data_IF_124720438215
#
_entry.id   IF_124720438215
#
_cell.length_a   1.000
_cell.length_b   1.000
_cell.length_c   1.000
_cell.angle_alpha   90.00
_cell.angle_beta   90.00
_cell.angle_gamma   90.00
#
_symmetry.space_group_name_H-M   'P 1'
#
loop_
_entity.id
_entity.type
_entity.pdbx_description
1 polymer ?
#
# COMPACT_ATOMS: atom_id res chain seq x y z
N UNK A 1 -12.37 -11.05 -3.32
CA UNK A 1 -11.54 -10.85 -3.60
C UNK A 1 -11.45 -9.57 -3.69
N UNK A 2 -10.37 -8.27 -2.96
CA UNK A 2 -10.14 -6.79 -2.73
C UNK A 2 -9.42 -6.14 -3.87
N UNK A 3 -10.15 -5.53 -4.25
CA UNK A 3 -9.39 -4.41 -5.46
C UNK A 3 -7.86 -3.86 -5.29
N UNK A 4 -7.32 -3.24 -3.94
CA UNK A 4 -6.98 -2.79 -3.16
C UNK A 4 -7.35 -0.87 -2.94
N UNK A 5 -7.52 -0.25 -1.88
CA UNK A 5 -6.64 -0.89 -0.44
C UNK A 5 -8.36 -0.60 0.52
N UNK A 6 -8.03 -1.77 1.10
CA UNK A 6 -9.30 -2.00 1.78
C UNK A 6 -9.32 -1.08 3.86
N UNK A 7 -10.31 -0.81 3.98
CA UNK A 7 -10.54 -0.22 5.33
C UNK A 7 -11.65 -0.49 5.96
N UNK A 8 -12.07 -0.47 7.21
CA UNK A 8 -13.47 -0.94 7.83
C UNK A 8 -13.34 0.31 8.63
N UNK A 9 -14.61 0.94 8.49
CA UNK A 9 -15.24 1.91 9.06
C UNK A 9 -16.35 1.63 10.67
N UNK A 10 -15.51 1.81 11.75
CA UNK A 10 -16.40 1.42 13.08
C UNK A 10 -17.97 2.48 13.26
N UNK A 11 -19.12 2.12 14.31
CA UNK A 11 -19.71 3.06 14.38
C UNK A 11 -19.60 4.50 15.13
N UNK A 12 -18.55 4.48 15.40
CA UNK A 12 -17.90 6.13 16.19
C UNK A 12 -17.09 6.93 14.67
N UNK A 13 -16.79 6.48 13.64
CA UNK A 13 -16.82 7.27 13.11
C UNK A 13 -15.07 7.06 12.49
N UNK A 14 -14.56 5.23 13.68
CA UNK A 14 -12.88 5.46 13.43
C UNK A 14 -12.52 4.37 12.28
N UNK A 15 -11.54 5.08 11.58
CA UNK A 15 -11.50 4.20 10.62
C UNK A 15 -9.87 2.88 10.44
N UNK A 16 -10.02 2.14 10.69
CA UNK A 16 -9.44 0.63 10.26
C UNK A 16 -8.43 0.68 9.19
N UNK A 17 -7.39 1.27 8.99
CA UNK A 17 -6.91 0.98 7.47
C UNK A 17 -5.23 0.52 7.83
N UNK A 18 -5.22 -0.56 7.72
CA UNK A 18 -3.74 -0.74 7.45
C UNK A 18 -3.01 -1.91 6.25
N UNK A 19 -2.71 -0.48 5.67
CA UNK A 19 -2.33 -0.90 4.23
C UNK A 19 -0.92 -1.61 4.44
N UNK A 20 0.17 -1.06 5.66
CA UNK A 20 1.32 -1.86 5.67
C UNK A 20 1.52 -3.43 5.61
N UNK A 21 0.16 -3.80 6.12
CA UNK A 21 0.37 -5.28 6.22
C UNK A 21 -1.28 -5.64 5.15
N UNK A 22 -2.43 -5.26 5.21
CA UNK A 22 -2.94 -5.99 4.31
C UNK A 22 -3.90 -4.98 3.69
N UNK A 23 -4.42 -5.56 2.33
CA UNK A 23 -5.88 -4.57 1.63
C UNK A 23 -6.98 -5.94 1.47
N UNK A 24 -6.93 -7.06 2.75
CA UNK A 24 -7.96 -8.09 2.63
C UNK A 24 -9.03 -7.34 4.15
N UNK A 25 -10.41 -7.21 3.60
CA UNK A 25 -11.06 -6.82 5.06
C UNK A 25 -11.10 -8.24 5.91
N UNK A 26 -11.29 -9.49 5.92
CA UNK A 26 -11.35 -10.66 6.76
C UNK A 26 -10.09 -10.10 7.36
N UNK A 27 -8.94 -10.30 6.96
CA UNK A 27 -7.37 -10.26 7.60
C UNK A 27 -7.87 -8.95 8.64
N UNK A 28 -8.33 -7.64 8.49
CA UNK A 28 -8.75 -6.22 8.96
C UNK A 28 -9.62 -6.58 10.39
N UNK A 29 -10.77 -7.90 9.98
CA UNK A 29 -11.57 -7.89 10.94
C UNK A 29 -10.92 -9.04 12.28
N UNK A 30 -10.25 -10.23 11.62
CA UNK A 30 -9.84 -10.77 12.44
C UNK A 30 -8.02 -10.13 12.99
N UNK A 31 -7.74 -9.44 12.55
CA UNK A 31 -6.73 -8.70 13.15
C UNK A 31 -7.10 -7.82 14.00
N UNK A 32 -8.67 -7.13 14.11
CA UNK A 32 -9.01 -6.18 15.09
C UNK A 32 -10.19 -6.82 16.16
N UNK A 33 -10.35 -8.64 15.95
CA UNK A 33 -11.32 -9.08 16.50
C UNK A 33 -12.94 -8.89 17.16
N UNK A 34 -13.29 -8.01 15.34
CA UNK A 34 -14.23 -7.79 14.83
C UNK A 34 -15.40 -8.46 14.59
N UNK A 35 -16.92 -8.04 14.95
CA UNK A 35 -18.18 -8.54 14.83
C UNK A 35 -18.60 -8.96 13.03
N UNK A 36 -18.56 -9.49 12.32
CA UNK A 36 -18.78 -9.36 10.64
C UNK A 36 -20.42 -9.55 11.03
N UNK A 37 -21.24 -8.71 10.91
CA UNK A 37 -22.71 -8.83 11.19
C UNK A 37 -23.73 -8.11 10.83
N UNK A 38 -23.32 -7.48 9.57
CA UNK A 38 -23.38 -6.24 8.54
C UNK A 38 -24.34 -5.20 9.54
N UNK A 39 -23.41 -4.78 11.23
CA UNK A 39 -24.41 -4.27 11.82
C UNK A 39 -23.53 -3.16 12.21
N UNK A 40 -22.10 -3.55 12.82
CA UNK A 40 -21.29 -2.89 13.40
C UNK A 40 -20.23 -2.88 13.29
N UNK A 41 -19.95 -2.62 11.53
CA UNK A 41 -19.19 -2.58 10.55
C UNK A 41 -19.14 -1.49 9.04
N UNK A 42 -18.77 -1.22 8.30
CA UNK A 42 -18.61 -0.90 6.67
C UNK A 42 -17.47 -1.18 6.42
N UNK A 43 -17.50 -2.05 5.26
CA UNK A 43 -16.10 -2.30 4.69
C UNK A 43 -16.51 -1.16 3.13
N UNK A 44 -14.80 -0.51 3.36
CA UNK A 44 -14.35 0.19 2.28
C UNK A 44 -13.10 -0.22 1.87
N UNK A 45 -13.26 0.01 0.80
CA UNK A 45 -12.50 0.16 -0.47
C UNK A 45 -12.18 1.69 -1.52
N UNK A 46 -10.69 1.63 -1.68
CA UNK A 46 -10.52 2.82 -2.07
C UNK A 46 -9.40 2.32 -3.26
N UNK A 47 -9.79 2.52 -4.75
CA UNK A 47 -9.09 1.84 -6.14
C UNK A 47 -8.87 3.06 -6.65
N UNK A 48 -7.46 3.09 -7.22
CA UNK A 48 -7.06 3.67 -8.48
C UNK A 48 -8.10 3.11 -9.95
N UNK A 49 -8.29 4.29 -10.59
CA UNK A 49 -8.53 3.49 -11.96
C UNK A 49 -7.41 3.56 -12.86
N UNK A 50 -7.31 2.46 -13.86
CA UNK A 50 -6.43 2.28 -14.87
C UNK A 50 -4.96 2.03 -13.49
N UNK A 51 -4.98 1.47 -12.66
CA UNK A 51 -3.72 1.59 -11.97
C UNK A 51 -3.13 2.66 -11.68
N UNK A 52 -3.34 4.53 -11.94
CA UNK A 52 -2.70 5.30 -11.80
C UNK A 52 -2.77 5.39 -10.41
N UNK A 53 -1.94 4.85 -9.40
CA UNK A 53 -1.50 4.90 -7.89
C UNK A 53 -0.83 6.20 -7.70
N UNK A 54 -0.05 6.52 -8.38
CA UNK A 54 0.35 8.17 -8.45
C UNK A 54 -0.47 9.64 -8.56
N UNK A 55 -1.87 9.07 -9.00
CA UNK A 55 -2.80 10.31 -9.09
C UNK A 55 -4.19 9.98 -7.96
N UNK A 56 -3.72 11.21 -7.39
CA UNK A 56 -4.78 10.49 -6.24
C UNK A 56 -5.99 11.07 -6.41
N UNK A 57 -6.65 11.80 -7.74
CA UNK A 57 -7.80 12.07 -8.34
C UNK A 57 -8.27 10.96 -9.00
N UNK A 58 -7.54 10.09 -8.88
CA UNK A 58 -8.01 8.64 -9.96
C UNK A 58 -8.51 7.92 -9.32
N UNK A 59 -8.67 7.92 -7.76
CA UNK A 59 -9.48 7.29 -6.41
C UNK A 59 -10.41 7.12 -6.83
N UNK A 60 -11.11 5.89 -6.39
CA UNK A 60 -12.36 6.08 -6.36
C UNK A 60 -13.07 5.24 -5.09
N UNK A 61 -13.48 5.71 -4.55
CA UNK A 61 -13.86 5.48 -2.94
C UNK A 61 -15.28 4.89 -3.41
N UNK A 62 -15.49 3.49 -2.41
CA UNK A 62 -16.49 2.85 -2.62
C UNK A 62 -16.89 1.93 -1.49
N UNK A 63 -18.23 1.79 -0.80
CA UNK A 63 -18.65 1.03 0.31
C UNK A 63 -18.76 -0.50 -0.40
N UNK A 64 -18.36 -1.35 0.24
CA UNK A 64 -18.18 -3.10 -0.34
C UNK A 64 -18.67 -3.89 0.68
N UNK A 65 -20.43 -3.68 0.67
CA UNK A 65 -21.39 -4.23 1.05
C UNK A 65 -22.68 -3.57 0.69
N UNK A 66 -23.63 -4.37 0.85
CA UNK A 66 -24.97 -4.25 0.04
C UNK A 66 -25.83 -3.67 1.13
N UNK A 67 -25.65 -4.05 2.31
CA UNK A 67 -26.54 -3.45 3.47
C UNK A 67 -25.64 -2.70 4.50
N UNK A 68 -26.68 -1.35 5.23
CA UNK A 68 -25.91 -0.64 5.07
C UNK A 68 -26.54 -0.02 7.04
N UNK A 69 -25.94 -0.12 8.25
CA UNK A 69 -26.18 -0.04 9.02
C UNK A 69 -26.92 1.08 9.33
N UNK A 70 -27.62 1.54 10.60
CA UNK A 70 -28.92 3.03 10.50
C UNK A 70 -27.86 3.73 10.96
N UNK A 71 -26.69 3.86 11.72
CA UNK A 71 -25.78 4.71 11.67
C UNK A 71 -24.71 5.15 10.86
N UNK A 72 -24.47 4.63 9.50
CA UNK A 72 -24.40 4.92 8.96
C UNK A 72 -24.88 6.19 8.22
N UNK A 73 -23.90 6.96 7.71
CA UNK A 73 -24.99 8.44 6.81
C UNK A 73 -23.74 9.07 6.19
N UNK A 74 -24.18 10.17 5.37
CA UNK A 74 -22.85 11.30 4.29
C UNK A 74 -21.89 11.39 5.50
N UNK A 75 -22.51 12.19 6.56
CA UNK A 75 -21.03 12.75 7.32
C UNK A 75 -20.00 11.62 7.67
N UNK A 76 -20.12 11.20 7.98
CA UNK A 76 -19.30 9.38 8.48
C UNK A 76 -18.89 8.90 6.86
N UNK A 77 -19.18 9.04 6.03
CA UNK A 77 -18.87 8.31 4.77
C UNK A 77 -18.04 9.45 4.20
N UNK A 78 -18.36 10.54 4.49
CA UNK A 78 -17.36 11.88 3.79
C UNK A 78 -16.17 11.77 4.81
N UNK A 79 -16.02 11.33 6.34
CA UNK A 79 -14.57 11.62 6.88
C UNK A 79 -14.41 10.57 6.82
N UNK A 80 -14.63 9.05 6.67
CA UNK A 80 -13.75 7.94 6.19
C UNK A 80 -13.03 8.43 5.04
N UNK A 81 -13.82 8.94 4.11
CA UNK A 81 -13.25 8.68 2.40
C UNK A 81 -12.28 9.81 2.86
N UNK A 82 -12.20 10.92 3.16
CA UNK A 82 -11.22 12.06 3.16
C UNK A 82 -10.06 11.53 4.15
N UNK A 83 -9.98 10.64 4.94
CA UNK A 83 -9.62 9.75 6.18
C UNK A 83 -8.20 8.70 5.28
N UNK A 84 -9.13 8.06 4.40
CA UNK A 84 -8.69 7.43 3.61
C UNK A 84 -7.37 7.48 1.89
N UNK A 85 -8.22 8.97 1.46
CA UNK A 85 -7.90 9.58 0.40
C UNK A 85 -6.33 10.63 1.32
N UNK A 86 -6.25 11.09 2.63
CA UNK A 86 -5.08 11.86 2.70
C UNK A 86 -4.12 10.26 3.21
N UNK A 87 -4.41 9.60 4.27
CA UNK A 87 -3.56 8.13 4.30
C UNK A 87 -3.09 7.98 2.60
N UNK A 88 -3.71 7.55 2.06
CA UNK A 88 -3.36 7.28 0.31
C UNK A 88 -1.85 8.57 -0.29
N UNK A 89 -2.50 9.49 -0.08
CA UNK A 89 -1.81 10.93 -0.07
C UNK A 89 -0.61 10.78 0.51
N UNK A 90 -0.23 10.38 1.56
CA UNK A 90 0.78 10.42 2.43
C UNK A 90 1.60 8.82 2.21
N UNK A 91 1.23 8.16 1.52
CA UNK A 91 1.94 7.11 0.56
C UNK A 91 2.82 7.46 -0.42
N UNK A 92 2.24 8.47 -1.32
CA UNK A 92 2.59 8.58 -2.93
C UNK A 92 4.05 9.74 -2.14
N UNK A 93 5.24 9.21 -3.12
CA UNK A 93 6.58 9.15 -2.87
C UNK A 93 7.51 9.98 -4.04
N UNK A 94 7.41 11.10 -4.21
CA UNK A 94 7.63 11.71 -5.45
C UNK A 94 9.81 12.29 -5.44
N UNK A 95 9.26 12.50 -4.18
CA UNK A 95 10.54 13.19 -3.41
C UNK A 95 12.30 12.06 -3.35
N UNK A 96 13.10 13.24 -2.35
CA UNK A 96 14.10 12.45 -1.90
C UNK A 96 14.12 12.21 -0.41
N UNK A 97 14.66 11.16 0.03
CA UNK A 97 14.28 10.39 1.30
C UNK A 97 15.60 9.61 1.68
N UNK A 98 15.73 9.70 3.17
CA UNK A 98 17.19 9.13 3.73
C UNK A 98 16.57 8.06 3.73
N UNK A 99 15.45 7.53 4.56
CA UNK A 99 14.57 5.92 4.87
C UNK A 99 13.59 5.78 4.64
N UNK A 100 13.00 4.97 3.99
CA UNK A 100 11.30 4.11 4.40
C UNK A 100 11.20 3.14 5.50
N UNK A 101 10.68 3.36 6.57
CA UNK A 101 11.12 2.60 7.42
C UNK A 101 9.54 2.21 7.90
N UNK A 102 9.19 0.36 7.84
CA UNK A 102 7.68 0.11 7.71
C UNK A 102 6.88 0.69 6.34
N UNK A 103 5.51 0.95 6.97
CA UNK A 103 4.86 1.71 6.54
C UNK A 103 4.10 0.89 5.13
N UNK A 104 3.23 1.07 4.71
CA UNK A 104 2.79 1.27 2.68
C UNK A 104 3.27 2.29 1.88
N UNK A 105 3.50 2.40 0.42
CA UNK A 105 4.16 3.07 0.13
C UNK A 105 3.76 3.45 -1.50
N UNK A 106 3.96 4.16 -2.50
CA UNK A 106 3.96 4.07 -3.90
C UNK A 106 5.50 5.15 -4.20
N UNK A 107 6.08 4.69 -4.94
CA UNK A 107 7.35 5.53 -5.14
C UNK A 107 6.89 5.84 -6.95
N UNK A 108 6.91 7.05 -6.85
CA UNK A 108 6.79 7.77 -8.48
C UNK A 108 7.68 8.55 -8.99
N UNK A 109 7.64 8.86 -10.81
CA UNK A 109 8.00 10.51 -11.04
C UNK A 109 9.60 9.91 -10.44
N UNK A 110 10.72 10.52 -9.93
CA UNK A 110 12.65 10.76 -9.96
C UNK A 110 12.17 10.52 -8.13
N UNK A 111 11.57 9.63 -7.16
CA UNK A 111 11.59 9.28 -6.14
C UNK A 111 13.29 8.56 -5.78
N UNK A 112 13.66 9.07 -4.55
CA UNK A 112 15.41 8.62 -4.37
C UNK A 112 15.33 8.06 -2.93
N UNK A 113 15.04 7.13 -2.82
CA UNK A 113 15.18 6.37 -1.27
C UNK A 113 16.90 5.70 -1.01
N UNK A 114 17.71 6.52 0.00
CA UNK A 114 18.83 5.75 -0.03
C UNK A 114 18.40 4.33 1.05
N UNK A 115 17.91 4.35 1.73
CA UNK A 115 17.26 3.25 2.54
C UNK A 115 16.13 2.74 2.61
N UNK A 116 15.58 1.28 2.16
CA UNK A 116 14.37 0.94 2.51
C UNK A 116 14.10 -0.57 3.56
N UNK A 117 13.85 -0.28 4.86
CA UNK A 117 13.79 -1.30 5.49
C UNK A 117 12.46 -1.86 5.79
N UNK A 118 12.27 -2.82 5.94
CA UNK A 118 11.10 -3.35 6.64
C UNK A 118 9.30 -2.81 5.80
N UNK A 119 9.10 -2.49 4.49
CA UNK A 119 8.48 -1.01 4.14
C UNK A 119 7.58 -2.11 2.86
N UNK A 120 6.55 -1.79 2.42
CA UNK A 120 6.07 -2.70 1.70
C UNK A 120 5.76 -1.09 0.78
N UNK A 121 6.01 -1.41 -0.60
CA UNK A 121 5.99 -0.59 -2.10
C UNK A 121 4.42 -1.25 -2.76
N UNK A 122 3.55 -0.84 -2.50
CA UNK A 122 2.27 -1.20 -3.69
C UNK A 122 2.95 -1.42 -5.31
N UNK A 123 3.18 -0.09 -5.80
CA UNK A 123 3.99 0.49 -6.95
C UNK A 123 5.43 1.12 -6.94
N UNK A 124 6.03 0.75 -7.98
CA UNK A 124 7.66 1.72 -8.13
C UNK A 124 7.30 1.87 -9.40
N UNK A 125 7.41 2.89 -9.67
CA UNK A 125 7.70 3.87 -11.58
C UNK A 125 8.13 4.83 -11.69
N UNK A 126 8.06 4.85 -12.85
CA UNK A 126 8.77 5.88 -13.15
C UNK A 126 10.55 6.08 -13.56
N UNK A 127 11.37 6.76 -12.94
CA UNK A 127 12.79 6.75 -12.24
C UNK A 127 12.93 6.53 -11.74
N UNK A 128 12.36 5.92 -10.50
CA UNK A 128 12.14 5.99 -9.00
C UNK A 128 13.01 4.95 -8.58
N UNK A 129 13.92 5.61 -7.84
CA UNK A 129 15.51 4.74 -7.50
C UNK A 129 15.43 4.34 -5.63
N UNK A 130 15.44 3.20 -5.52
CA UNK A 130 16.33 2.55 -4.12
C UNK A 130 17.71 2.39 -3.85
N UNK A 131 18.62 3.09 -3.14
CA UNK A 131 19.87 2.43 -3.37
C UNK A 131 19.97 1.27 -2.45
N UNK A 132 19.88 1.27 -1.11
CA UNK A 132 19.48 0.16 -0.59
C UNK A 132 17.92 -0.54 0.46
N UNK A 133 17.86 -1.60 -0.32
CA UNK A 133 16.80 -2.55 0.18
C UNK A 133 16.47 -3.48 0.61
N UNK A 134 16.17 -3.79 2.43
CA UNK A 134 16.81 -4.44 3.38
C UNK A 134 15.79 -4.88 4.27
N UNK A 135 16.20 -5.83 5.19
CA UNK A 135 14.70 -6.38 6.15
C UNK A 135 14.00 -7.54 5.48
N UNK A 136 12.48 -7.22 5.82
CA UNK A 136 11.59 -7.74 5.42
C UNK A 136 10.67 -6.78 4.36
N UNK A 137 11.45 -6.17 3.67
CA UNK A 137 10.44 -5.24 2.97
C UNK A 137 10.29 -6.33 1.54
N UNK A 138 9.00 -5.25 0.73
CA UNK A 138 8.19 -5.88 -0.57
C UNK A 138 7.82 -5.03 -1.35
N UNK A 139 8.14 -5.27 -2.65
CA UNK A 139 7.73 -4.71 -3.73
C UNK A 139 6.63 -5.26 -4.43
N UNK A 140 5.21 -4.79 -4.71
CA UNK A 140 4.80 -5.91 -5.35
C UNK A 140 4.38 -5.86 -7.13
N UNK A 141 4.47 -3.97 -7.46
CA UNK A 141 5.12 -4.09 -8.85
C UNK A 141 6.46 -3.23 -9.19
N UNK A 142 7.35 -2.99 -9.50
CA UNK A 142 7.94 -2.26 -10.22
C UNK A 142 8.15 -2.20 -11.66
N UNK A 143 8.03 -1.00 -12.02
CA UNK A 143 7.86 -1.23 -13.83
C UNK A 143 8.44 0.78 -14.08
N UNK A 144 8.67 0.79 -15.28
CA UNK A 144 8.52 1.75 -15.72
C UNK A 144 10.88 1.94 -16.34
N UNK A 145 11.35 2.84 -15.80
CA UNK A 145 12.86 3.36 -15.61
C UNK A 145 12.97 2.70 -13.82
N UNK A 146 12.61 2.09 -13.53
CA UNK A 146 13.07 2.34 -11.76
C UNK A 146 14.11 1.32 -11.75
N UNK A 147 14.70 1.36 -10.35
CA UNK A 147 15.85 0.86 -10.06
C UNK A 147 16.14 0.58 -8.56
N UNK A 148 16.87 -0.72 -8.42
CA UNK A 148 17.60 -1.14 -7.14
C UNK A 148 18.67 -1.12 -7.38
N UNK A 149 19.23 -0.82 -6.53
CA UNK A 149 21.12 -0.82 -6.17
C UNK A 149 21.17 -2.11 -5.60
N UNK A 150 20.74 -2.22 -4.30
CA UNK A 150 21.24 -3.49 -3.74
C UNK A 150 19.97 -4.07 -3.04
N UNK A 151 20.18 -5.12 -2.90
CA UNK A 151 18.71 -6.14 -1.99
C UNK A 151 19.24 -7.01 -1.09
N UNK A 152 19.06 -6.94 0.10
CA UNK A 152 19.51 -7.76 1.34
C UNK A 152 18.40 -8.53 1.85
N UNK A 153 18.52 -8.97 2.60
CA UNK A 153 17.69 -9.83 3.61
C UNK A 153 16.56 -10.75 3.63
N UNK A 154 15.51 -10.58 3.68
CA UNK A 154 13.94 -11.63 3.29
C UNK A 154 13.13 -10.41 1.89
N UNK A 155 14.20 -9.29 1.79
CA UNK A 155 12.67 -9.11 1.01
C UNK A 155 12.90 -9.39 -0.55
N UNK A 156 11.87 -8.41 -0.92
CA UNK A 156 10.86 -9.37 -2.27
C UNK A 156 10.30 -8.26 -3.62
N UNK A 157 10.23 -9.05 -4.43
CA UNK A 157 10.05 -8.41 -5.64
C UNK A 157 8.77 -9.23 -6.34
N UNK A 158 7.38 -9.04 -6.36
CA UNK A 158 6.77 -9.98 -6.92
C UNK A 158 6.54 -9.69 -8.37
N UNK A 159 6.53 -8.75 -8.92
CA UNK A 159 6.59 -8.33 -10.20
C UNK A 159 7.76 -7.17 -10.83
N UNK A 160 8.47 -7.72 -11.85
CA UNK A 160 9.27 -6.44 -12.46
C UNK A 160 8.91 -6.57 -13.62
N UNK A 161 8.96 -5.32 -14.45
CA UNK A 161 8.29 -4.75 -16.11
C UNK A 161 9.26 -3.64 -16.43
N UNK A 162 9.00 -3.42 -17.74
CA UNK A 162 9.73 -2.19 -18.56
C UNK A 162 11.29 -2.23 -18.72
N UNK A 163 11.80 -1.06 -18.10
CA UNK A 163 13.11 -0.91 -18.47
C UNK A 163 13.64 -1.55 -16.91
N UNK A 164 13.00 -1.80 -15.98
CA UNK A 164 13.05 -1.94 -14.32
C UNK A 164 14.42 -2.83 -14.52
N UNK A 165 15.47 -2.50 -13.40
CA UNK A 165 16.73 -3.37 -12.97
C UNK A 165 16.76 -3.24 -11.27
N UNK A 166 17.78 -4.44 -10.66
CA UNK A 166 18.26 -4.53 -9.37
C UNK A 166 19.40 -4.78 -9.94
N UNK A 167 20.37 -4.30 -8.94
CA UNK A 167 21.92 -4.26 -9.56
C UNK A 167 22.36 -5.34 -8.87
N UNK A 168 22.65 -5.65 -8.17
CA UNK A 168 22.59 -6.86 -6.93
C UNK A 168 21.74 -7.09 -6.02
N UNK A 169 21.85 -8.29 -6.13
CA UNK A 169 20.90 -9.46 -5.27
C UNK A 169 21.70 -10.15 -4.37
N UNK A 170 22.06 -9.94 -3.22
CA UNK A 170 22.81 -10.13 -2.01
C UNK A 170 22.39 -11.49 -1.69
N UNK A 171 20.72 -11.62 -1.47
CA UNK A 171 20.19 -13.09 -1.44
C UNK A 171 20.78 -14.21 -1.77
N UNK A 172 21.11 -14.19 -2.88
CA UNK A 172 21.43 -15.28 -3.80
C UNK A 172 22.85 -15.79 -3.71
N UNK A 173 23.78 -15.13 -2.54
CA UNK A 173 25.18 -15.77 -2.47
C UNK A 173 25.19 -17.26 -1.02
N UNK A 174 24.29 -17.66 -0.73
CA UNK A 174 24.32 -18.32 -0.08
C UNK A 174 24.07 -20.10 -0.20
N UNK A 175 23.67 -20.09 -1.47
CA UNK A 175 22.84 -21.49 -1.90
C UNK A 175 24.46 -22.42 -2.99
N UNK A 176 25.65 -22.15 -2.26
CA UNK A 176 26.75 -23.21 -2.12
C UNK A 176 27.64 -24.47 -1.25
N UNK A 177 26.62 -24.75 -0.93
CA UNK A 177 26.99 -26.06 0.26
C UNK A 177 26.52 -27.56 -0.61
#
# INVERSE_FOLDING_TARGET
MCNTFSAICLPNGDLIFPAEYTDNHIDIIELKDLADNGRDLVKLECTPIDLRFDDLSSYVFKVDQPDLPSWWNEHIKQRAKETMMRRIGNMIVDDSRQILLGGCWILTGNARICLMKNSRIVLMTGSSRIEQMAGSSRIEQMTGSSRIEQMYGSSQIDRMTGSSRIGEDCRKVNNEE
#
